data_IF_977761700449
#
_entry.id   IF_977761700449
#
_cell.length_a   1.000
_cell.length_b   1.000
_cell.length_c   1.000
_cell.angle_alpha   90.00
_cell.angle_beta   90.00
_cell.angle_gamma   90.00
#
_symmetry.space_group_name_H-M   'P 1'
#
loop_
_entity.id
_entity.type
_entity.pdbx_description
1 polymer ?
#
# COMPACT_ATOMS: atom_id res chain seq x y z
N UNK A 1 62.31 9.30 -69.93
CA UNK A 1 61.91 8.44 -68.77
C UNK A 1 60.78 9.30 -67.33
N UNK A 2 59.39 9.72 -67.53
CA UNK A 2 58.97 10.54 -66.98
C UNK A 2 58.28 9.87 -66.27
N UNK A 3 58.20 10.19 -64.99
CA UNK A 3 57.20 9.18 -64.07
C UNK A 3 56.33 10.74 -63.58
N UNK A 4 55.13 10.18 -63.83
CA UNK A 4 54.16 11.00 -63.76
C UNK A 4 53.44 10.59 -62.07
N UNK A 5 53.97 12.16 -61.47
CA UNK A 5 53.09 12.62 -60.08
C UNK A 5 51.42 12.51 -60.20
N UNK A 6 50.88 11.24 -59.54
CA UNK A 6 49.78 11.47 -59.24
C UNK A 6 49.09 12.17 -57.77
N UNK A 7 48.51 13.57 -57.88
CA UNK A 7 48.07 14.17 -56.89
C UNK A 7 47.03 13.67 -56.87
N UNK A 8 46.56 13.02 -55.20
CA UNK A 8 45.26 12.78 -54.63
C UNK A 8 44.61 13.69 -53.81
N UNK A 9 43.71 14.56 -54.47
CA UNK A 9 42.61 15.17 -53.47
C UNK A 9 42.11 14.46 -52.60
N UNK A 10 42.35 14.53 -51.43
CA UNK A 10 41.44 14.23 -50.28
C UNK A 10 40.83 14.66 -50.03
N UNK A 11 39.26 15.13 -50.50
CA UNK A 11 38.08 15.76 -50.13
C UNK A 11 37.44 15.49 -48.43
N UNK A 12 38.18 15.79 -48.02
CA UNK A 12 37.30 15.29 -46.06
C UNK A 12 35.69 16.03 -45.72
N UNK A 13 34.79 15.40 -46.28
CA UNK A 13 33.70 15.91 -45.82
C UNK A 13 33.75 15.75 -44.65
N UNK A 14 33.38 16.83 -43.90
CA UNK A 14 33.18 17.57 -42.56
C UNK A 14 31.28 17.55 -42.25
N UNK A 15 30.99 15.85 -42.08
CA UNK A 15 29.99 16.00 -41.48
C UNK A 15 29.69 16.38 -40.15
N UNK A 16 29.24 17.67 -40.35
CA UNK A 16 28.57 18.74 -39.45
C UNK A 16 27.32 18.37 -38.58
N UNK A 17 27.41 16.87 -37.64
CA UNK A 17 26.20 16.82 -36.82
C UNK A 17 25.79 18.28 -36.44
N UNK A 18 25.30 19.18 -36.40
CA UNK A 18 24.68 19.82 -35.30
C UNK A 18 23.68 19.30 -34.75
N UNK A 19 24.23 18.33 -33.00
CA UNK A 19 23.29 19.00 -32.28
C UNK A 19 22.58 19.95 -32.26
N UNK A 20 21.11 20.03 -32.54
CA UNK A 20 20.44 20.52 -32.05
C UNK A 20 19.81 20.67 -31.10
N UNK A 21 20.44 20.87 -29.91
CA UNK A 21 20.27 21.33 -28.51
C UNK A 21 18.92 22.30 -28.73
N UNK A 22 17.18 21.93 -28.85
CA UNK A 22 16.38 22.52 -28.75
C UNK A 22 16.60 22.46 -27.45
N UNK A 23 16.24 24.14 -26.65
CA UNK A 23 15.86 24.64 -25.44
C UNK A 23 14.53 24.28 -25.24
N UNK A 24 14.33 23.43 -24.53
CA UNK A 24 13.07 23.46 -23.78
C UNK A 24 12.09 24.68 -23.69
N UNK A 25 10.94 24.30 -24.69
CA UNK A 25 9.86 25.83 -24.46
C UNK A 25 9.14 25.40 -23.53
N UNK A 26 8.44 27.05 -23.22
CA UNK A 26 7.25 27.33 -22.51
C UNK A 26 6.14 27.28 -23.32
N UNK A 27 5.01 26.17 -23.15
CA UNK A 27 3.66 27.26 -23.83
C UNK A 27 2.69 27.51 -23.17
N UNK A 28 2.18 28.48 -23.03
CA UNK A 28 1.14 29.21 -21.80
C UNK A 28 -0.18 29.33 -22.09
N UNK A 29 -1.18 27.94 -21.79
CA UNK A 29 -2.60 27.85 -21.63
C UNK A 29 -3.37 28.48 -20.67
N UNK A 30 -3.98 29.61 -21.26
CA UNK A 30 -5.00 30.31 -20.16
C UNK A 30 -6.02 30.55 -21.21
N UNK A 31 -7.72 31.15 -20.20
CA UNK A 31 -8.58 31.74 -20.86
C UNK A 31 -8.33 32.80 -21.87
N UNK A 32 -7.78 33.43 -20.90
CA UNK A 32 -7.07 34.96 -22.03
C UNK A 32 -6.05 35.04 -23.37
N UNK A 33 -5.16 33.78 -22.97
CA UNK A 33 -4.34 33.59 -24.04
C UNK A 33 -4.99 33.00 -25.71
N UNK A 34 -3.85 33.13 -26.12
CA UNK A 34 -3.37 32.93 -27.61
C UNK A 34 -4.58 31.15 -27.86
N UNK A 35 -4.12 30.38 -26.67
CA UNK A 35 -4.15 28.55 -26.68
C UNK A 35 -4.82 28.87 -25.57
N UNK A 36 -6.20 28.18 -25.49
CA UNK A 36 -7.31 28.67 -24.80
C UNK A 36 -7.70 26.90 -23.44
N UNK A 37 -7.01 25.88 -24.60
CA UNK A 37 -7.10 24.51 -24.23
C UNK A 37 -6.43 24.14 -24.02
N UNK A 38 -5.94 22.44 -22.69
CA UNK A 38 -4.88 21.91 -22.67
C UNK A 38 -4.27 21.04 -23.38
N UNK A 39 -5.55 20.90 -24.48
CA UNK A 39 -5.07 19.29 -25.50
C UNK A 39 -4.24 20.27 -27.06
N UNK A 40 -4.88 21.54 -26.89
CA UNK A 40 -4.51 22.46 -27.53
C UNK A 40 -3.31 23.00 -27.56
N UNK A 41 -2.53 23.27 -26.38
CA UNK A 41 -1.17 23.36 -25.70
C UNK A 41 -0.16 22.00 -25.87
N UNK A 42 -0.56 21.06 -25.65
CA UNK A 42 0.18 19.88 -25.93
C UNK A 42 -0.16 19.65 -27.64
N UNK A 43 -0.56 19.91 -28.15
CA UNK A 43 -0.69 20.22 -29.76
C UNK A 43 0.51 20.67 -30.09
N UNK A 44 0.81 22.03 -29.86
CA UNK A 44 1.71 23.12 -29.98
C UNK A 44 3.50 22.30 -29.82
N UNK A 45 3.54 21.56 -28.63
CA UNK A 45 4.47 21.57 -27.57
C UNK A 45 5.79 20.06 -29.02
N UNK A 46 6.33 20.41 -28.57
CA UNK A 46 7.63 19.39 -28.77
C UNK A 46 8.06 18.29 -27.55
N UNK A 47 8.67 17.56 -28.05
CA UNK A 47 9.60 16.73 -26.99
C UNK A 47 10.47 17.63 -25.94
N UNK A 48 10.25 17.55 -24.88
CA UNK A 48 10.99 18.22 -23.72
C UNK A 48 10.71 19.68 -23.36
N UNK A 49 9.58 19.37 -23.94
CA UNK A 49 8.85 21.61 -23.72
C UNK A 49 7.51 20.81 -22.35
N UNK A 50 7.38 21.96 -21.74
CA UNK A 50 6.58 22.70 -20.76
C UNK A 50 5.82 22.98 -21.01
N UNK A 51 4.22 22.71 -20.99
CA UNK A 51 2.84 23.38 -20.84
C UNK A 51 2.69 23.41 -19.83
N UNK A 52 2.64 25.28 -19.45
CA UNK A 52 2.24 25.97 -18.29
C UNK A 52 0.91 26.27 -18.60
N UNK A 53 0.19 25.39 -17.76
CA UNK A 53 -2.13 25.85 -17.30
C UNK A 53 -1.91 26.70 -16.11
N UNK A 54 -2.30 28.20 -16.44
CA UNK A 54 -2.22 29.16 -15.73
C UNK A 54 -3.56 28.65 -15.21
N UNK A 55 -3.75 29.25 -13.65
CA UNK A 55 -5.00 29.15 -12.92
C UNK A 55 -6.07 29.54 -13.26
N UNK A 56 -7.41 28.47 -13.73
CA UNK A 56 -8.39 28.64 -14.12
C UNK A 56 -9.77 27.31 -14.39
N UNK A 57 -10.39 27.25 -15.30
CA UNK A 57 -11.28 25.92 -14.97
C UNK A 57 -11.17 25.84 -16.17
N UNK A 58 -11.06 24.57 -16.49
CA UNK A 58 -11.09 23.93 -18.13
C UNK A 58 -11.62 22.68 -18.10
N UNK A 59 -12.84 22.71 -19.17
CA UNK A 59 -13.91 21.79 -19.13
C UNK A 59 -13.14 20.95 -20.15
N UNK A 60 -12.49 20.54 -19.99
CA UNK A 60 -11.96 19.32 -20.67
C UNK A 60 -11.80 17.98 -20.28
N UNK A 61 -11.95 16.76 -21.60
CA UNK A 61 -11.72 15.17 -21.18
C UNK A 61 -10.98 14.54 -22.36
N UNK A 62 -10.68 13.79 -21.83
CA UNK A 62 -9.84 12.95 -23.57
C UNK A 62 -8.34 13.87 -23.83
N UNK A 63 -7.74 14.63 -22.54
CA UNK A 63 -6.73 15.16 -22.31
C UNK A 63 -5.34 14.00 -22.95
N UNK A 64 -4.92 14.10 -24.75
CA UNK A 64 -4.12 13.07 -24.89
C UNK A 64 -2.51 13.82 -24.63
N UNK A 65 -1.59 13.08 -23.93
CA UNK A 65 -0.19 13.60 -24.00
C UNK A 65 0.35 12.22 -24.75
N UNK A 66 0.83 12.78 -26.18
CA UNK A 66 1.47 12.05 -26.64
C UNK A 66 3.24 11.64 -26.83
N UNK A 67 4.02 13.10 -26.43
CA UNK A 67 4.90 13.54 -26.22
C UNK A 67 5.75 13.42 -24.53
N UNK A 68 7.11 13.37 -24.67
CA UNK A 68 7.78 13.57 -23.57
C UNK A 68 8.00 14.83 -23.00
N UNK A 69 6.61 15.32 -22.34
CA UNK A 69 6.66 16.86 -22.34
C UNK A 69 6.09 16.98 -20.77
N UNK A 70 6.07 17.84 -20.25
CA UNK A 70 5.68 18.47 -18.66
C UNK A 70 4.41 19.14 -18.64
N UNK A 71 3.67 18.77 -18.48
CA UNK A 71 2.22 19.65 -18.30
C UNK A 71 2.28 19.83 -16.48
N UNK A 72 2.09 21.06 -16.45
CA UNK A 72 2.53 22.10 -15.33
C UNK A 72 1.30 23.11 -15.25
N UNK A 73 0.70 22.57 -13.92
CA UNK A 73 -0.08 23.97 -13.56
C UNK A 73 0.41 25.07 -12.86
N UNK A 74 -0.17 26.16 -13.22
CA UNK A 74 0.09 27.55 -11.77
C UNK A 74 -0.96 27.58 -11.17
N UNK A 75 -0.64 27.69 -10.10
CA UNK A 75 -2.20 27.96 -8.57
C UNK A 75 -3.19 26.88 -8.69
N UNK A 76 -2.74 25.69 -9.13
CA UNK A 76 -3.95 24.69 -8.77
C UNK A 76 -4.85 25.06 -9.75
N UNK A 77 -5.14 24.63 -11.36
CA UNK A 77 -5.67 25.02 -11.85
C UNK A 77 -6.66 23.66 -12.11
N UNK A 78 -7.68 23.95 -12.26
CA UNK A 78 -9.08 22.87 -12.11
C UNK A 78 -8.94 22.51 -13.34
N UNK A 79 -9.43 21.01 -13.48
CA UNK A 79 -9.80 20.26 -14.77
C UNK A 79 -11.10 19.46 -14.58
N UNK A 80 -12.27 20.36 -15.12
CA UNK A 80 -13.55 20.02 -14.73
C UNK A 80 -13.74 18.58 -16.19
N UNK A 81 -14.61 17.29 -15.49
CA UNK A 81 -14.80 16.69 -16.44
C UNK A 81 -16.08 16.49 -16.82
N UNK A 82 -17.33 17.13 -16.13
CA UNK A 82 -18.57 17.11 -16.16
C UNK A 82 -18.75 15.79 -16.28
N UNK A 83 -18.52 15.11 -15.37
CA UNK A 83 -18.89 13.68 -15.36
C UNK A 83 -18.88 13.11 -16.94
N UNK A 84 -18.08 13.52 -17.53
CA UNK A 84 -18.81 12.88 -19.21
C UNK A 84 -17.59 11.71 -19.24
N UNK A 85 -15.87 11.20 -19.07
CA UNK A 85 -15.07 10.22 -19.41
C UNK A 85 -13.68 10.67 -18.41
N UNK A 86 -13.06 10.11 -19.11
CA UNK A 86 -11.50 9.47 -18.38
C UNK A 86 -10.63 11.05 -19.11
N UNK A 87 -10.01 11.91 -17.76
CA UNK A 87 -9.47 13.29 -18.39
C UNK A 87 -8.23 13.46 -19.07
N UNK A 88 -6.81 12.55 -18.06
CA UNK A 88 -5.79 12.67 -18.88
C UNK A 88 -5.24 11.25 -19.25
N UNK A 89 -4.81 11.20 -20.45
CA UNK A 89 -3.82 9.94 -21.01
C UNK A 89 -2.82 10.13 -20.97
N UNK A 90 -1.90 9.30 -20.68
CA UNK A 90 -0.38 9.60 -20.83
C UNK A 90 -0.36 8.23 -21.86
N UNK A 91 0.05 8.38 -22.88
CA UNK A 91 0.97 7.52 -23.79
C UNK A 91 2.12 7.77 -24.65
N UNK A 92 2.88 8.64 -23.68
CA UNK A 92 4.40 8.61 -24.13
C UNK A 92 5.57 8.37 -22.96
N UNK A 93 6.31 7.85 -22.79
CA UNK A 93 7.24 7.68 -22.01
C UNK A 93 8.15 9.20 -21.79
N UNK A 94 8.07 9.72 -20.12
CA UNK A 94 9.07 10.86 -19.28
C UNK A 94 8.16 11.54 -19.48
N UNK A 95 6.61 11.66 -18.89
CA UNK A 95 5.57 12.57 -19.21
C UNK A 95 5.84 12.88 -17.85
N UNK A 96 5.63 14.49 -17.34
CA UNK A 96 5.06 14.47 -15.94
C UNK A 96 4.19 15.61 -16.12
N UNK A 97 3.21 15.17 -14.83
CA UNK A 97 1.72 16.35 -14.44
C UNK A 97 2.25 16.56 -13.58
N UNK A 98 1.83 17.83 -13.04
CA UNK A 98 2.22 18.26 -11.44
C UNK A 98 1.47 19.64 -11.50
N UNK A 99 0.73 19.44 -10.19
CA UNK A 99 -0.22 21.28 -9.81
C UNK A 99 -1.71 21.25 -10.23
N UNK A 100 -2.16 19.98 -10.38
CA UNK A 100 -4.10 19.99 -10.98
C UNK A 100 -4.60 20.06 -9.74
N UNK A 101 -5.80 20.47 -9.89
CA UNK A 101 -7.25 20.23 -9.19
C UNK A 101 -8.08 19.27 -10.68
N UNK A 102 -8.31 17.94 -10.43
CA UNK A 102 -9.07 17.41 -11.37
C UNK A 102 -9.84 16.86 -10.50
N UNK A 103 -11.36 17.25 -10.78
CA UNK A 103 -13.04 16.92 -10.04
C UNK A 103 -13.65 16.22 -11.44
N UNK A 104 -14.69 15.67 -11.37
CA UNK A 104 -16.23 15.37 -11.65
C UNK A 104 -15.56 14.36 -13.07
N UNK A 105 -14.87 13.13 -12.47
CA UNK A 105 -14.80 12.50 -13.51
C UNK A 105 -15.79 11.15 -13.86
N UNK A 106 -16.02 11.58 -15.19
CA UNK A 106 -17.22 10.65 -15.87
C UNK A 106 -16.97 8.90 -14.85
N UNK A 107 -18.17 8.01 -14.67
CA UNK A 107 -18.43 6.88 -14.11
C UNK A 107 -18.84 5.49 -15.59
N UNK A 108 -18.07 4.19 -15.65
CA UNK A 108 -18.41 3.87 -16.15
C UNK A 108 -18.25 2.21 -16.13
N UNK A 109 -19.42 1.63 -16.20
CA UNK A 109 -19.11 -0.11 -15.96
C UNK A 109 -18.66 -0.88 -17.04
N UNK A 110 -18.24 0.02 -18.13
CA UNK A 110 -17.42 -1.20 -19.24
C UNK A 110 -15.69 -0.45 -19.54
N UNK A 111 -15.83 0.55 -18.86
CA UNK A 111 -14.58 1.03 -18.71
C UNK A 111 -13.90 2.01 -17.73
N UNK A 112 -12.78 1.66 -17.06
CA UNK A 112 -12.27 2.15 -16.19
C UNK A 112 -11.71 3.54 -16.10
N UNK A 113 -12.45 4.91 -16.23
CA UNK A 113 -12.14 5.98 -16.33
C UNK A 113 -11.67 6.49 -15.15
N UNK A 114 -10.63 7.28 -15.69
CA UNK A 114 -9.17 7.80 -14.57
C UNK A 114 -9.34 9.22 -14.52
N UNK A 115 -8.88 9.96 -13.53
CA UNK A 115 -8.68 11.21 -13.95
C UNK A 115 -6.99 11.40 -14.38
N UNK A 116 -6.50 10.65 -13.71
CA UNK A 116 -5.37 10.14 -14.38
C UNK A 116 -4.65 8.92 -15.04
N UNK A 117 -4.47 8.65 -16.33
CA UNK A 117 -4.28 6.96 -16.90
C UNK A 117 -3.27 7.12 -17.63
N UNK A 118 -2.28 6.30 -17.48
CA UNK A 118 -0.54 5.95 -18.09
C UNK A 118 -1.01 4.54 -18.41
N UNK A 119 -0.66 4.52 -19.92
CA UNK A 119 -0.47 3.10 -20.63
C UNK A 119 0.69 2.76 -21.28
N UNK A 120 1.03 1.69 -20.91
CA UNK A 120 2.26 0.71 -21.37
C UNK A 120 3.39 1.96 -21.91
N UNK A 121 3.81 3.07 -20.46
CA UNK A 121 5.05 3.93 -20.73
C UNK A 121 6.03 3.79 -19.07
N UNK A 122 7.06 4.34 -19.21
CA UNK A 122 8.01 4.19 -18.47
C UNK A 122 8.43 5.63 -18.12
N UNK A 123 8.74 5.68 -17.22
CA UNK A 123 9.48 7.38 -16.22
C UNK A 123 8.79 8.55 -16.19
N UNK A 124 7.25 8.11 -16.01
CA UNK A 124 6.50 9.14 -15.81
C UNK A 124 6.44 9.16 -14.26
N UNK A 125 6.03 10.98 -14.34
CA UNK A 125 5.57 11.36 -12.47
C UNK A 125 4.64 12.32 -12.65
N UNK A 126 3.49 11.88 -11.54
CA UNK A 126 2.37 12.29 -11.20
C UNK A 126 2.86 13.13 -9.81
N UNK A 127 2.28 13.93 -9.49
CA UNK A 127 2.88 14.67 -8.77
C UNK A 127 1.62 16.02 -8.47
N UNK A 128 1.45 16.02 -7.30
CA UNK A 128 0.67 18.04 -6.07
C UNK A 128 -0.44 17.50 -7.02
N UNK A 129 -1.16 16.68 -7.10
CA UNK A 129 -2.59 16.43 -7.51
C UNK A 129 -3.50 16.69 -6.22
N UNK A 130 -4.66 17.59 -6.78
CA UNK A 130 -5.87 17.30 -5.55
C UNK A 130 -7.32 16.59 -6.63
N UNK A 131 -7.33 15.44 -6.73
CA UNK A 131 -8.39 14.76 -7.24
C UNK A 131 -9.87 14.52 -6.46
N UNK A 132 -11.01 14.87 -6.69
CA UNK A 132 -12.40 15.06 -6.31
C UNK A 132 -13.27 14.63 -7.11
N UNK A 133 -14.16 13.31 -6.51
CA UNK A 133 -15.74 13.10 -7.27
C UNK A 133 -14.95 12.05 -8.23
N UNK A 134 -14.49 10.73 -8.51
CA UNK A 134 -13.81 10.22 -9.05
C UNK A 134 -14.13 8.36 -9.25
N UNK A 135 -14.05 7.90 -10.51
CA UNK A 135 -14.23 6.65 -10.58
C UNK A 135 -12.87 5.54 -10.05
N UNK A 136 -11.94 6.18 -10.97
CA UNK A 136 -10.86 5.96 -10.60
C UNK A 136 -9.68 7.06 -10.65
N UNK A 137 -8.61 7.18 -9.45
CA UNK A 137 -8.14 8.71 -9.63
C UNK A 137 -6.63 8.14 -10.26
N UNK A 138 -5.75 7.29 -9.94
CA UNK A 138 -4.53 7.35 -11.15
C UNK A 138 -4.88 5.80 -11.19
N UNK A 139 -4.19 5.43 -12.64
CA UNK A 139 -4.66 4.15 -13.22
C UNK A 139 -3.56 4.20 -14.44
N UNK A 140 -2.86 3.15 -13.22
CA UNK A 140 -1.06 2.57 -14.48
C UNK A 140 -1.35 1.10 -14.99
N UNK A 141 -1.47 1.06 -15.81
CA UNK A 141 -1.42 0.39 -16.68
C UNK A 141 -0.12 -0.04 -17.53
N UNK A 142 0.24 -1.57 -17.22
CA UNK A 142 1.94 -2.22 -17.36
C UNK A 142 2.64 -1.01 -17.77
N UNK A 143 2.88 -0.33 -16.95
CA UNK A 143 4.06 1.00 -16.85
C UNK A 143 5.00 0.73 -15.69
N UNK A 144 6.05 1.07 -16.42
CA UNK A 144 7.33 0.87 -15.16
C UNK A 144 7.82 2.20 -15.34
N UNK A 145 8.62 2.14 -14.14
CA UNK A 145 10.05 3.38 -13.64
C UNK A 145 9.32 4.46 -13.26
N UNK A 146 7.83 5.18 -12.88
CA UNK A 146 7.03 6.05 -13.00
C UNK A 146 7.02 6.44 -11.24
N UNK A 147 6.76 7.54 -10.88
CA UNK A 147 6.27 7.72 -9.36
C UNK A 147 4.93 8.43 -9.77
N UNK A 148 4.36 8.46 -7.98
CA UNK A 148 3.02 8.80 -7.74
C UNK A 148 3.20 9.42 -6.49
N UNK A 149 3.32 10.70 -6.46
CA UNK A 149 4.04 11.60 -5.40
C UNK A 149 3.15 13.03 -4.84
N UNK A 150 2.73 12.76 -3.69
CA UNK A 150 2.48 13.65 -2.55
C UNK A 150 0.58 14.15 -3.24
N UNK A 151 0.20 13.19 -4.21
CA UNK A 151 -1.18 13.70 -4.39
C UNK A 151 -2.29 13.26 -3.43
N UNK A 152 -3.39 14.16 -3.22
CA UNK A 152 -4.39 14.04 -2.71
C UNK A 152 -5.66 13.65 -3.16
N UNK A 153 -6.42 11.89 -3.04
CA UNK A 153 -7.13 11.62 -4.08
C UNK A 153 -8.64 11.48 -3.21
N UNK A 154 -9.84 11.86 -2.96
CA UNK A 154 -11.00 11.85 -2.48
C UNK A 154 -11.95 11.82 -3.42
N UNK A 155 -12.46 10.48 -3.29
CA UNK A 155 -13.90 9.73 -3.78
C UNK A 155 -14.73 10.37 -2.85
N UNK A 156 -16.25 9.55 -3.47
CA UNK A 156 -17.68 9.50 -3.05
C UNK A 156 -17.98 8.47 -3.14
N UNK A 157 -17.40 7.36 -2.78
CA UNK A 157 -17.52 5.96 -3.12
C UNK A 157 -19.01 5.51 -1.22
N UNK A 158 -19.86 5.26 -2.26
CA UNK A 158 -21.23 5.30 -1.02
C UNK A 158 -20.87 3.13 -1.22
N UNK A 159 -20.86 2.70 -2.87
CA UNK A 159 -20.65 1.19 -2.39
C UNK A 159 -19.56 0.54 -2.92
N UNK A 160 -19.36 -0.51 -3.36
CA UNK A 160 -18.43 -1.03 -3.50
C UNK A 160 -18.34 -1.71 -5.64
N UNK A 161 -20.00 -1.63 -5.61
CA UNK A 161 -20.08 -1.97 -7.35
C UNK A 161 -19.92 -0.75 -7.94
N UNK A 162 -20.29 0.28 -7.99
CA UNK A 162 -19.66 1.97 -8.50
C UNK A 162 -19.09 2.65 -7.87
N UNK A 163 -17.63 2.33 -7.31
CA UNK A 163 -16.39 3.23 -6.82
C UNK A 163 -15.42 2.23 -7.46
N UNK A 164 -14.51 3.43 -7.95
CA UNK A 164 -13.37 2.39 -7.97
C UNK A 164 -12.35 2.81 -7.15
N UNK A 165 -10.73 2.51 -7.73
CA UNK A 165 -9.90 2.74 -6.59
C UNK A 165 -9.27 4.27 -6.47
N UNK A 166 -8.31 4.35 -6.09
CA UNK A 166 -7.71 5.74 -5.62
C UNK A 166 -6.45 5.59 -6.43
N UNK A 167 -5.61 4.67 -6.42
CA UNK A 167 -4.28 4.68 -7.15
C UNK A 167 -4.29 3.12 -7.24
N UNK A 168 -4.10 2.96 -8.65
CA UNK A 168 -4.46 1.69 -9.64
C UNK A 168 -3.09 1.32 -10.20
N UNK A 169 -2.24 0.08 -9.70
CA UNK A 169 -1.44 -0.60 -10.46
C UNK A 169 -1.54 -1.76 -10.92
N UNK A 170 -1.45 -2.38 -12.24
CA UNK A 170 -1.69 -3.32 -12.97
C UNK A 170 -0.72 -3.67 -14.35
N UNK A 171 0.02 -4.85 -13.66
CA UNK A 171 1.14 -5.31 -14.67
C UNK A 171 1.87 -4.18 -14.48
N UNK A 172 2.50 -3.60 -13.34
CA UNK A 172 3.40 -2.43 -13.10
C UNK A 172 4.85 -2.93 -12.72
N UNK A 173 5.85 -2.26 -12.85
CA UNK A 173 7.21 -3.02 -12.69
C UNK A 173 8.15 -1.71 -11.78
N UNK A 174 8.71 -1.59 -10.42
CA UNK A 174 9.63 -0.53 -10.44
C UNK A 174 8.76 0.82 -10.38
N UNK A 175 7.76 0.91 -9.69
CA UNK A 175 6.71 2.47 -9.52
C UNK A 175 7.06 2.85 -7.97
N UNK A 176 6.87 4.27 -7.84
CA UNK A 176 7.41 4.44 -6.56
C UNK A 176 6.28 5.17 -6.31
N UNK A 177 5.37 4.64 -5.17
CA UNK A 177 4.10 5.21 -4.40
C UNK A 177 4.05 5.92 -3.42
N UNK A 178 4.39 7.16 -3.58
CA UNK A 178 5.22 8.33 -1.64
C UNK A 178 4.31 9.49 -1.51
N UNK A 179 3.99 9.20 -0.35
CA UNK A 179 3.56 10.69 0.05
C UNK A 179 1.82 10.95 0.33
N UNK A 180 0.97 10.24 -0.43
CA UNK A 180 -0.32 10.19 -1.01
C UNK A 180 -1.23 10.20 0.23
N UNK A 181 -2.64 10.93 -0.25
CA UNK A 181 -3.67 10.79 0.81
C UNK A 181 -4.72 10.15 0.17
N UNK A 182 -5.16 8.62 0.56
CA UNK A 182 -6.46 8.57 -0.19
C UNK A 182 -7.50 8.34 0.29
N UNK A 183 -8.64 8.77 0.43
CA UNK A 183 -9.76 8.93 0.80
C UNK A 183 -11.10 8.80 0.70
N UNK A 184 -11.89 7.71 0.63
CA UNK A 184 -13.55 7.59 0.44
C UNK A 184 -13.51 6.93 -1.08
N UNK A 185 -12.58 5.93 -1.20
CA UNK A 185 -12.93 4.74 -2.71
C UNK A 185 -13.48 3.42 -2.04
N UNK A 186 -13.78 2.89 -3.40
CA UNK A 186 -13.33 1.74 -3.22
C UNK A 186 -12.07 1.09 -2.29
N UNK A 187 -10.68 1.18 -2.81
CA UNK A 187 -9.70 0.51 -2.79
C UNK A 187 -8.36 2.24 -2.85
N UNK A 188 -8.16 2.30 -1.32
CA UNK A 188 -7.15 2.93 -1.59
C UNK A 188 -6.23 3.22 -2.36
N UNK A 189 -5.26 2.18 -2.51
CA UNK A 189 -4.22 1.77 -3.46
C UNK A 189 -4.29 0.35 -3.76
N UNK A 190 -4.37 -0.29 -5.34
CA UNK A 190 -4.76 -1.83 -5.80
C UNK A 190 -3.54 -1.93 -6.51
N UNK A 191 -2.96 -3.07 -6.03
CA UNK A 191 -1.84 -3.32 -7.21
C UNK A 191 -2.45 -5.26 -7.65
N UNK A 192 -1.88 -5.54 -8.41
CA UNK A 192 -1.96 -6.63 -9.43
C UNK A 192 -1.31 -7.25 -11.09
N UNK A 193 -0.46 -8.08 -10.23
CA UNK A 193 0.38 -8.32 -11.19
C UNK A 193 1.40 -7.57 -11.81
N UNK A 194 1.95 -6.86 -10.27
CA UNK A 194 3.03 -5.59 -10.23
C UNK A 194 3.76 -5.62 -9.03
N UNK A 195 5.25 -5.66 -9.52
CA UNK A 195 6.68 -6.20 -8.98
C UNK A 195 8.00 -5.08 -8.79
N UNK A 196 8.63 -5.35 -7.83
CA UNK A 196 9.46 -4.40 -7.67
C UNK A 196 8.87 -2.70 -7.20
N UNK A 197 7.50 -2.88 -6.42
CA UNK A 197 6.78 -1.61 -6.09
C UNK A 197 7.07 -1.13 -4.95
N UNK A 198 7.45 0.30 -4.58
CA UNK A 198 7.85 0.83 -3.15
C UNK A 198 6.57 1.84 -3.27
N UNK A 199 5.56 1.33 -1.82
CA UNK A 199 4.58 2.22 -1.52
C UNK A 199 5.11 2.71 0.10
N UNK A 200 5.33 4.32 0.18
CA UNK A 200 5.72 4.44 1.37
C UNK A 200 5.36 6.08 1.92
N UNK A 201 4.83 6.62 3.09
CA UNK A 201 4.43 7.51 3.66
C UNK A 201 2.95 7.78 3.41
N UNK A 202 2.38 6.92 2.85
CA UNK A 202 1.02 7.29 2.31
C UNK A 202 0.25 7.37 3.25
N UNK A 203 -1.01 7.83 3.68
CA UNK A 203 -2.38 8.19 4.41
C UNK A 203 -3.87 7.58 3.55
N UNK A 204 -3.77 5.97 3.57
CA UNK A 204 -5.16 5.45 3.13
C UNK A 204 -6.27 5.63 4.04
N UNK A 205 -6.98 6.24 3.83
CA UNK A 205 -8.25 6.07 5.20
C UNK A 205 -9.60 5.96 4.64
N UNK A 206 -10.36 5.36 5.67
CA UNK A 206 -12.21 5.72 5.53
C UNK A 206 -12.46 5.13 3.42
N UNK A 207 -11.59 4.10 3.51
CA UNK A 207 -12.07 3.17 2.30
C UNK A 207 -13.42 2.66 2.28
N UNK A 208 -14.31 2.43 1.58
CA UNK A 208 -14.80 1.02 1.60
C UNK A 208 -14.64 -0.44 1.80
N UNK A 209 -13.29 -0.17 1.12
CA UNK A 209 -13.20 -1.98 1.52
C UNK A 209 -11.63 -1.85 1.93
N UNK A 210 -10.58 -1.90 1.09
CA UNK A 210 -9.10 -2.04 1.75
C UNK A 210 -8.21 -0.43 1.36
N UNK A 211 -7.53 -0.29 2.74
CA UNK A 211 -6.67 0.94 2.45
C UNK A 211 -5.60 0.62 1.49
N UNK A 212 -4.49 -0.75 1.38
CA UNK A 212 -3.88 -1.33 0.16
C UNK A 212 -4.36 -2.77 0.08
N UNK A 213 -4.64 -2.60 -1.37
CA UNK A 213 -5.20 -4.39 -1.62
C UNK A 213 -4.14 -4.99 -2.71
N UNK A 214 -3.19 -5.63 -2.68
CA UNK A 214 -2.29 -6.39 -3.74
C UNK A 214 -2.22 -7.70 -3.96
N UNK A 215 -2.53 -8.51 -4.84
CA UNK A 215 -2.53 -9.71 -5.37
C UNK A 215 -1.11 -9.93 -6.53
N UNK A 216 -0.21 -11.29 -6.31
CA UNK A 216 0.19 -11.70 -6.96
C UNK A 216 1.62 -10.79 -7.38
N UNK A 217 1.95 -9.81 -6.77
CA UNK A 217 2.83 -8.57 -6.56
C UNK A 217 3.89 -9.24 -5.92
N UNK A 218 5.28 -8.87 -6.26
CA UNK A 218 6.66 -9.89 -5.56
C UNK A 218 7.49 -8.72 -5.39
N UNK A 219 8.34 -8.70 -4.43
CA UNK A 219 9.29 -8.05 -4.43
C UNK A 219 8.96 -6.76 -3.88
N UNK A 220 8.17 -6.69 -3.67
CA UNK A 220 7.86 -5.19 -3.30
C UNK A 220 7.90 -4.90 -1.53
N UNK A 221 8.18 -3.22 -1.23
CA UNK A 221 7.74 -2.80 0.12
C UNK A 221 7.52 -1.71 0.35
N UNK A 222 6.58 -1.89 1.68
CA UNK A 222 5.27 -0.83 2.25
C UNK A 222 5.83 -0.35 3.59
N UNK A 223 6.28 0.82 3.59
CA UNK A 223 7.11 1.69 4.48
C UNK A 223 6.26 2.61 5.18
N UNK A 224 6.44 3.26 6.70
CA UNK A 224 5.68 4.13 7.26
C UNK A 224 4.03 4.77 6.53
N UNK A 225 3.76 3.78 6.72
CA UNK A 225 2.14 4.17 6.08
C UNK A 225 0.94 3.95 7.23
N UNK A 226 0.00 4.41 6.89
CA UNK A 226 -0.89 5.11 7.81
C UNK A 226 -2.06 4.24 6.87
N UNK A 227 -2.89 3.07 7.46
CA UNK A 227 -3.80 2.21 7.31
C UNK A 227 -5.18 2.77 8.12
N UNK A 228 -6.32 3.65 8.20
CA UNK A 228 -6.88 4.00 8.86
C UNK A 228 -8.46 3.72 9.16
N UNK A 229 -9.25 3.38 9.45
CA UNK A 229 -10.63 3.53 9.29
C UNK A 229 -11.30 2.83 8.21
N UNK A 230 -10.66 1.62 7.96
CA UNK A 230 -10.72 1.30 6.08
C UNK A 230 -11.62 -0.05 6.42
N UNK A 231 -12.24 -0.17 5.74
CA UNK A 231 -13.31 -2.21 5.49
C UNK A 231 -12.23 -2.83 6.27
N UNK A 232 -11.28 -3.10 5.64
CA UNK A 232 -10.03 -3.44 6.34
C UNK A 232 -8.58 -2.70 5.89
N UNK A 233 -7.71 -3.25 6.92
CA UNK A 233 -6.07 -2.22 6.94
C UNK A 233 -5.56 -2.40 5.37
N UNK A 234 -5.01 -3.70 4.72
CA UNK A 234 -4.38 -4.40 4.12
C UNK A 234 -4.55 -5.50 3.62
N UNK A 235 -4.81 -5.99 2.56
CA UNK A 235 -4.62 -7.79 1.91
C UNK A 235 -4.02 -7.82 1.39
N UNK A 236 -3.26 -8.90 1.32
CA UNK A 236 -2.19 -9.41 0.48
C UNK A 236 -2.45 -11.00 0.15
N UNK A 237 -2.50 -10.87 -1.33
CA UNK A 237 -2.83 -12.40 -1.70
C UNK A 237 -2.21 -13.13 -2.63
N UNK A 238 -1.52 -14.15 -2.34
CA UNK A 238 -0.61 -14.84 -3.50
C UNK A 238 0.54 -14.09 -3.96
N UNK A 239 1.16 -13.43 -2.87
CA UNK A 239 2.32 -13.09 -2.88
C UNK A 239 3.94 -13.59 -2.35
N UNK A 240 4.93 -13.34 -2.63
CA UNK A 240 6.30 -13.51 -2.04
C UNK A 240 6.88 -12.47 -1.52
N UNK A 241 8.20 -12.60 -0.85
CA UNK A 241 9.34 -11.45 -0.88
C UNK A 241 8.85 -10.12 -0.71
N UNK A 242 7.75 -10.14 0.37
CA UNK A 242 7.21 -8.63 1.01
C UNK A 242 8.01 -8.27 1.95
N UNK A 243 8.32 -6.96 2.15
CA UNK A 243 8.75 -6.17 3.43
C UNK A 243 7.63 -5.30 3.46
N UNK A 244 7.13 -5.06 5.00
CA UNK A 244 6.70 -4.28 5.93
C UNK A 244 7.25 -3.93 6.68
N UNK A 245 7.64 -2.87 6.68
CA UNK A 245 8.42 -1.92 7.99
C UNK A 245 7.27 -0.60 8.57
N UNK A 246 7.52 -0.39 9.81
CA UNK A 246 7.30 1.01 10.31
C UNK A 246 5.64 1.17 9.80
N UNK A 247 5.05 0.77 9.68
CA UNK A 247 3.65 0.88 8.88
C UNK A 247 2.51 0.67 10.72
N UNK A 248 1.48 2.02 10.33
CA UNK A 248 0.47 2.05 11.33
C UNK A 248 -0.68 1.35 10.71
N UNK A 249 -2.05 0.27 11.61
CA UNK A 249 -2.70 -0.09 10.97
C UNK A 249 -4.08 0.32 11.89
N UNK A 250 -4.88 1.02 12.12
CA UNK A 250 -5.72 1.44 13.22
C UNK A 250 -6.69 1.43 13.22
N UNK A 251 -8.19 1.18 13.72
CA UNK A 251 -8.93 1.93 14.14
C UNK A 251 -10.17 1.27 12.67
N UNK A 252 -9.89 -0.30 12.22
CA UNK A 252 -10.08 -0.92 11.39
C UNK A 252 -10.75 -2.23 12.10
N UNK A 253 -12.20 -1.77 11.97
CA UNK A 253 -13.17 -2.41 12.49
C UNK A 253 -14.33 -2.40 11.59
N UNK A 254 -15.07 -3.81 11.84
CA UNK A 254 -16.16 -4.68 11.18
C UNK A 254 -16.38 -6.06 11.32
N UNK A 255 -17.33 -6.73 10.98
CA UNK A 255 -17.37 -8.29 10.87
C UNK A 255 -16.02 -9.30 10.16
N UNK A 256 -15.87 -8.73 8.92
CA UNK A 256 -14.43 -8.94 8.27
C UNK A 256 -13.77 -8.28 8.31
N UNK A 257 -13.20 -7.39 9.07
CA UNK A 257 -11.96 -6.02 9.52
C UNK A 257 -10.98 -6.96 9.79
N UNK A 258 -9.61 -6.24 9.80
CA UNK A 258 -8.69 -6.81 9.95
C UNK A 258 -7.49 -5.51 9.65
N UNK A 259 -6.83 -5.48 10.55
CA UNK A 259 -5.32 -4.31 10.22
C UNK A 259 -4.80 -5.30 8.18
N UNK A 260 -4.11 -6.19 8.79
CA UNK A 260 -3.79 -7.34 7.49
C UNK A 260 -4.13 -8.62 7.47
N UNK A 261 -5.06 -8.63 6.20
CA UNK A 261 -5.05 -10.49 6.03
C UNK A 261 -4.01 -10.93 4.96
N UNK A 262 -3.11 -11.77 5.49
CA UNK A 262 -1.99 -12.29 4.41
C UNK A 262 -2.29 -13.65 4.09
N UNK A 263 -2.79 -13.93 2.89
CA UNK A 263 -3.36 -15.04 1.99
C UNK A 263 -2.68 -15.82 1.07
N UNK A 264 -2.00 -16.73 1.71
CA UNK A 264 -1.05 -17.68 0.34
C UNK A 264 0.06 -16.70 0.32
N UNK A 265 0.92 -15.93 1.70
CA UNK A 265 1.94 -15.53 1.70
C UNK A 265 3.35 -16.68 1.59
N UNK A 266 4.49 -16.24 1.09
CA UNK A 266 5.87 -16.57 1.36
C UNK A 266 6.73 -15.79 1.55
N UNK A 267 7.81 -15.80 2.27
CA UNK A 267 8.61 -15.65 2.84
C UNK A 267 8.83 -14.18 2.59
N UNK A 268 8.23 -12.99 3.85
CA UNK A 268 7.77 -11.94 3.93
C UNK A 268 8.33 -11.54 5.54
N UNK A 269 8.62 -10.25 5.49
CA UNK A 269 9.06 -9.59 6.57
C UNK A 269 8.56 -8.62 7.22
N UNK A 270 7.86 -8.51 8.40
CA UNK A 270 6.78 -7.70 9.44
C UNK A 270 7.01 -7.27 10.09
N UNK A 271 7.60 -5.80 10.10
CA UNK A 271 8.65 -5.50 11.45
C UNK A 271 8.39 -4.38 11.54
N UNK A 272 8.42 -3.72 13.09
CA UNK A 272 8.08 -2.83 13.42
C UNK A 272 6.87 -2.18 13.59
N UNK A 273 5.74 -2.81 12.90
CA UNK A 273 4.42 -2.37 12.47
C UNK A 273 3.62 -1.79 14.06
N UNK A 274 2.87 -1.05 13.77
CA UNK A 274 1.82 -1.08 14.85
C UNK A 274 0.41 -1.04 14.78
N UNK A 275 -0.14 -2.54 15.20
CA UNK A 275 -1.80 -2.76 15.01
C UNK A 275 -2.18 -2.47 16.13
N UNK A 276 -2.92 -1.68 16.05
CA UNK A 276 -4.14 -0.89 17.04
C UNK A 276 -5.38 -0.58 16.97
N UNK A 277 -6.43 -1.57 17.89
CA UNK A 277 -7.82 -1.04 17.79
C UNK A 277 -8.36 -1.67 16.60
N UNK A 278 -8.02 -2.45 16.04
CA UNK A 278 -8.66 -3.02 14.87
C UNK A 278 -9.37 -4.44 15.32
N UNK A 279 -10.61 -4.78 14.42
CA UNK A 279 -10.92 -6.59 15.05
C UNK A 279 -10.19 -7.39 15.23
N UNK A 280 -9.56 -7.20 14.05
CA UNK A 280 -7.89 -8.48 13.95
C UNK A 280 -6.54 -7.95 13.47
N UNK A 281 -5.69 -7.84 14.37
CA UNK A 281 -4.78 -7.11 13.95
C UNK A 281 -4.05 -7.69 12.71
N UNK A 282 -3.68 -9.01 12.55
CA UNK A 282 -3.19 -9.72 11.49
C UNK A 282 -3.86 -11.04 11.52
N UNK A 283 -4.39 -11.39 10.18
CA UNK A 283 -5.44 -12.56 10.21
C UNK A 283 -4.64 -13.40 9.00
N UNK A 284 -3.59 -14.69 9.43
CA UNK A 284 -2.90 -15.95 8.52
C UNK A 284 -3.76 -16.59 7.94
N UNK A 285 -3.84 -16.74 6.82
CA UNK A 285 -4.16 -17.61 6.02
C UNK A 285 -3.42 -19.04 5.15
N UNK A 286 -2.82 -20.10 5.72
CA UNK A 286 -2.04 -20.44 4.57
C UNK A 286 -0.32 -19.98 4.02
N UNK A 287 0.16 -19.17 5.26
CA UNK A 287 1.26 -18.05 4.73
C UNK A 287 2.42 -18.73 5.60
N UNK A 288 3.40 -18.92 5.06
CA UNK A 288 4.64 -19.53 5.68
C UNK A 288 6.16 -18.56 5.32
N UNK A 289 6.67 -19.15 6.45
CA UNK A 289 8.20 -18.65 6.67
C UNK A 289 7.89 -17.22 6.63
N UNK A 290 7.44 -16.64 7.46
CA UNK A 290 7.20 -15.29 7.46
C UNK A 290 8.36 -14.87 9.25
N UNK A 291 8.62 -13.70 9.17
CA UNK A 291 9.37 -13.47 10.19
C UNK A 291 8.31 -12.00 10.85
N UNK A 292 7.75 -12.26 12.24
CA UNK A 292 6.82 -11.13 12.71
C UNK A 292 7.96 -10.88 13.83
N UNK A 293 8.31 -9.55 13.68
CA UNK A 293 9.71 -9.09 14.76
C UNK A 293 9.02 -7.72 15.01
N UNK A 294 9.20 -7.05 16.57
CA UNK A 294 9.19 -5.74 16.99
C UNK A 294 7.98 -5.33 16.69
N UNK A 295 7.12 -5.73 16.48
CA UNK A 295 5.47 -5.51 15.97
C UNK A 295 4.67 -4.91 17.56
N UNK A 296 3.81 -3.88 17.77
CA UNK A 296 3.50 -3.58 18.83
C UNK A 296 1.82 -4.04 18.43
N UNK A 297 1.17 -4.72 19.29
CA UNK A 297 -0.39 -5.14 18.70
C UNK A 297 -0.71 -4.50 20.58
N UNK A 298 -1.54 -3.48 20.42
CA UNK A 298 -2.02 -2.76 21.20
C UNK A 298 -3.83 -2.87 20.89
N UNK A 299 -4.80 -2.84 22.25
CA UNK A 299 -6.18 -3.01 22.22
C UNK A 299 -7.27 -3.34 20.92
N UNK A 300 -6.41 -4.80 20.44
CA UNK A 300 -7.02 -5.34 19.34
C UNK A 300 -8.55 -6.22 19.79
N UNK A 301 -9.39 -6.37 18.99
CA UNK A 301 -10.09 -7.35 19.47
C UNK A 301 -9.36 -8.98 19.12
N UNK A 302 -8.49 -9.43 18.01
CA UNK A 302 -7.55 -10.34 18.07
C UNK A 302 -6.20 -10.06 17.63
N UNK A 303 -5.18 -10.19 18.30
CA UNK A 303 -4.05 -9.51 17.51
C UNK A 303 -3.41 -9.50 16.43
N UNK A 304 -3.30 -11.55 16.97
CA UNK A 304 -2.94 -12.79 15.51
C UNK A 304 -3.90 -13.72 15.67
N UNK A 305 -4.57 -13.90 14.20
CA UNK A 305 -5.54 -15.08 14.28
C UNK A 305 -5.23 -15.83 12.80
N UNK A 306 -4.65 -16.86 13.51
CA UNK A 306 -3.96 -18.00 12.33
C UNK A 306 -5.31 -18.61 11.59
N UNK A 307 -5.16 -19.24 10.54
CA UNK A 307 -6.15 -20.60 9.64
C UNK A 307 -5.64 -20.86 8.67
N UNK A 308 -5.82 -22.34 8.63
CA UNK A 308 -5.18 -23.62 7.79
C UNK A 308 -3.40 -23.63 8.21
N UNK A 309 -3.19 -23.75 7.43
CA UNK A 309 -1.82 -24.69 7.60
C UNK A 309 -1.17 -22.89 7.28
N UNK A 310 -0.42 -22.91 8.50
CA UNK A 310 0.94 -22.01 8.50
C UNK A 310 2.31 -22.44 9.15
N UNK A 311 3.26 -22.46 8.46
CA UNK A 311 4.41 -23.27 8.72
C UNK A 311 5.54 -22.12 8.79
N UNK A 312 6.78 -22.69 9.52
CA UNK A 312 7.82 -22.08 10.01
C UNK A 312 7.91 -20.29 9.85
N UNK A 313 6.35 -19.81 10.78
CA UNK A 313 6.99 -18.43 10.84
C UNK A 313 7.45 -18.10 12.60
N UNK A 314 7.94 -17.09 12.45
CA UNK A 314 8.65 -16.23 13.77
C UNK A 314 7.85 -15.41 14.16
N UNK A 315 7.80 -15.18 15.64
CA UNK A 315 7.12 -14.44 16.27
C UNK A 315 8.04 -13.87 17.25
N UNK A 316 8.51 -12.78 16.81
CA UNK A 316 10.11 -12.68 17.94
C UNK A 316 10.16 -11.46 17.91
N UNK A 317 10.00 -10.70 19.36
CA UNK A 317 10.26 -9.54 20.21
C UNK A 317 8.86 -8.48 20.11
N UNK A 318 7.88 -8.96 20.28
CA UNK A 318 6.67 -8.34 19.73
C UNK A 318 6.06 -8.20 21.30
N UNK A 319 5.54 -6.49 21.48
CA UNK A 319 4.33 -6.21 22.14
C UNK A 319 2.87 -6.72 21.82
N UNK A 320 2.56 -7.47 22.96
CA UNK A 320 1.14 -8.02 23.05
C UNK A 320 0.56 -7.20 24.09
N UNK A 321 -0.39 -5.95 23.87
CA UNK A 321 -0.79 -5.45 25.09
C UNK A 321 -2.60 -5.29 25.15
N UNK A 322 -2.87 -5.57 26.20
CA UNK A 322 -4.49 -5.44 26.41
C UNK A 322 -5.24 -5.78 25.40
N UNK A 323 -5.14 -6.57 24.33
CA UNK A 323 -5.62 -7.58 23.68
C UNK A 323 -7.09 -8.56 23.92
N UNK A 324 -7.43 -8.27 23.21
CA UNK A 324 -9.07 -9.87 23.94
C UNK A 324 -8.63 -11.27 23.72
N UNK A 325 -7.95 -11.18 22.20
CA UNK A 325 -7.42 -12.28 22.39
C UNK A 325 -5.80 -12.07 21.73
N UNK A 326 -4.92 -12.91 22.34
CA UNK A 326 -3.40 -12.31 21.55
C UNK A 326 -3.47 -13.12 20.16
N UNK A 327 -3.42 -14.60 20.34
CA UNK A 327 -3.19 -15.59 19.36
C UNK A 327 -4.65 -16.40 19.12
N UNK A 328 -5.32 -16.40 18.03
CA UNK A 328 -6.16 -17.79 18.33
C UNK A 328 -5.27 -18.54 16.95
N UNK A 329 -6.22 -19.63 17.24
CA UNK A 329 -6.06 -20.67 16.14
C UNK A 329 -6.43 -21.85 15.51
N UNK A 330 -6.64 -22.05 14.26
CA UNK A 330 -7.68 -22.47 13.67
C UNK A 330 -6.83 -23.28 12.33
N UNK A 331 -6.70 -24.92 12.72
CA UNK A 331 -5.65 -25.21 12.03
C UNK A 331 -4.53 -26.54 12.68
N UNK A 332 -3.41 -26.51 11.84
CA UNK A 332 -2.31 -27.31 12.08
C UNK A 332 -0.87 -26.03 12.27
N UNK A 333 -0.03 -25.99 12.99
CA UNK A 333 1.00 -25.14 13.57
C UNK A 333 1.75 -25.72 13.40
N UNK A 334 2.93 -26.40 12.52
CA UNK A 334 3.99 -26.84 12.87
C UNK A 334 5.09 -25.73 12.18
N UNK A 335 5.97 -26.46 13.49
CA UNK A 335 7.58 -25.45 13.77
C UNK A 335 7.45 -24.15 13.54
N UNK A 336 6.17 -23.03 14.15
CA UNK A 336 6.25 -21.65 14.54
C UNK A 336 6.83 -21.91 15.66
N UNK A 337 7.91 -20.85 15.66
CA UNK A 337 8.50 -19.89 16.94
C UNK A 337 7.98 -18.86 17.42
N UNK A 338 7.80 -18.81 18.84
CA UNK A 338 7.23 -17.77 19.77
C UNK A 338 8.45 -17.53 20.54
N UNK A 339 9.02 -16.60 20.91
CA UNK A 339 10.33 -16.36 21.45
C UNK A 339 10.26 -14.80 21.65
N UNK A 340 10.71 -14.48 23.09
CA UNK A 340 11.15 -13.41 23.58
C UNK A 340 10.26 -11.75 23.71
N UNK A 341 9.02 -12.20 23.45
CA UNK A 341 7.58 -11.46 23.19
C UNK A 341 7.05 -11.15 24.29
N UNK A 342 6.78 -9.59 24.86
CA UNK A 342 6.27 -9.07 25.57
C UNK A 342 4.41 -9.95 25.77
N UNK A 343 3.82 -10.30 26.94
CA UNK A 343 2.59 -10.32 27.06
C UNK A 343 1.79 -9.88 28.18
N UNK A 344 1.16 -8.95 28.04
CA UNK A 344 0.20 -8.09 28.89
C UNK A 344 -0.44 -8.74 30.08
N UNK A 345 -0.83 -10.26 29.43
CA UNK A 345 -1.68 -11.37 30.26
C UNK A 345 -0.44 -12.41 30.63
N UNK A 346 1.00 -12.05 30.79
CA UNK A 346 1.85 -12.66 31.28
C UNK A 346 2.08 -12.53 32.70
N UNK A 347 1.43 -13.77 33.74
CA UNK A 347 1.80 -13.55 35.01
C UNK A 347 2.68 -13.90 35.54
N UNK A 348 3.69 -14.64 35.24
CA UNK A 348 5.26 -15.88 35.55
C UNK A 348 5.55 -14.92 36.50
N UNK A 349 7.01 -15.76 37.06
CA UNK A 349 8.12 -14.62 37.96
C UNK A 349 9.34 -14.77 36.61
N UNK A 350 10.17 -13.59 37.44
CA UNK A 350 11.73 -13.70 37.16
C UNK A 350 12.67 -13.67 38.49
N UNK A 351 13.13 -14.75 38.72
CA UNK A 351 13.72 -15.16 39.84
C UNK A 351 15.16 -14.56 39.91
N UNK A 352 15.89 -14.67 38.78
CA UNK A 352 16.90 -14.09 38.60
C UNK A 352 17.60 -12.54 38.02
N UNK A 353 16.41 -11.63 37.92
CA UNK A 353 16.45 -10.61 37.13
C UNK A 353 16.75 -9.80 36.57
N UNK A 354 16.81 -11.09 34.85
CA UNK A 354 17.15 -10.95 33.59
C UNK A 354 16.08 -10.00 32.77
N UNK A 355 14.84 -10.08 33.56
CA UNK A 355 14.20 -9.36 32.40
C UNK A 355 13.26 -10.78 31.78
N UNK A 356 13.25 -11.81 31.79
CA UNK A 356 12.84 -12.65 31.23
C UNK A 356 11.87 -13.64 32.15
N UNK A 357 10.97 -14.08 31.99
CA UNK A 357 9.70 -14.71 32.91
C UNK A 357 10.59 -16.21 32.46
N UNK A 358 10.62 -16.61 33.93
CA UNK A 358 11.45 -18.17 34.64
C UNK A 358 10.28 -19.01 33.60
N UNK A 359 9.28 -19.38 34.12
CA UNK A 359 7.99 -19.95 33.29
C UNK A 359 7.44 -19.50 31.67
N UNK A 360 7.71 -20.54 30.91
CA UNK A 360 6.81 -20.45 29.73
C UNK A 360 5.54 -20.00 29.61
N UNK A 361 5.36 -19.07 28.75
CA UNK A 361 4.02 -18.28 28.48
C UNK A 361 3.39 -19.07 26.97
N UNK A 362 1.98 -19.42 27.42
CA UNK A 362 0.95 -20.12 26.41
C UNK A 362 0.06 -19.27 25.87
N UNK A 363 0.04 -18.31 24.69
CA UNK A 363 -0.91 -17.44 24.16
C UNK A 363 -1.95 -17.81 23.21
N UNK A 364 -2.12 -19.15 23.26
CA UNK A 364 -3.46 -19.64 23.13
C UNK A 364 -3.73 -20.23 24.48
N UNK A 365 -5.21 -19.83 24.55
CA UNK A 365 -5.95 -20.09 25.74
C UNK A 365 -7.61 -20.96 25.06
N UNK A 366 -7.71 -22.18 25.83
CA UNK A 366 -9.09 -22.63 26.16
C UNK A 366 -10.22 -22.04 25.63
N UNK A 367 -10.60 -20.94 26.27
CA UNK A 367 -12.00 -20.11 25.95
C UNK A 367 -11.58 -20.03 24.44
N UNK A 368 -10.23 -19.24 24.05
CA UNK A 368 -10.12 -19.08 22.33
C UNK A 368 -10.81 -20.26 21.56
N UNK A 369 -10.48 -21.19 22.11
CA UNK A 369 -10.75 -22.56 20.95
C UNK A 369 -12.03 -22.54 21.54
N UNK A 370 -12.46 -22.66 22.24
CA UNK A 370 -14.24 -22.95 22.36
C UNK A 370 -15.14 -21.56 21.68
N UNK A 371 -14.46 -20.22 21.75
CA UNK A 371 -15.20 -18.99 20.58
C UNK A 371 -14.85 -19.13 19.13
N UNK A 372 -13.84 -20.28 18.40
CA UNK A 372 -13.67 -20.37 17.37
C UNK A 372 -14.61 -21.33 16.97
N UNK A 373 -14.94 -22.18 17.80
CA UNK A 373 -16.42 -23.25 17.35
C UNK A 373 -17.31 -22.94 17.59
N UNK A 374 -17.82 -22.13 18.74
CA UNK A 374 -19.14 -21.41 19.20
C UNK A 374 -18.86 -20.09 18.93
N UNK A 375 -18.80 -19.06 18.25
CA UNK A 375 -18.67 -17.55 18.47
C UNK A 375 -19.76 -16.65 19.75
N UNK A 376 -20.87 -17.39 19.55
CA UNK A 376 -21.59 -16.41 20.42
C UNK A 376 -21.39 -16.94 21.83
N UNK A 377 -20.28 -17.83 22.11
CA UNK A 377 -19.66 -17.96 23.64
C UNK A 377 -18.91 -16.71 24.04
N UNK A 378 -18.43 -15.85 22.73
CA UNK A 378 -17.83 -14.74 23.14
C UNK A 378 -18.72 -13.61 24.11
N UNK A 379 -19.76 -13.74 24.14
CA UNK A 379 -20.68 -12.65 25.55
C UNK A 379 -20.00 -13.39 26.81
N UNK A 380 -19.67 -14.50 26.89
CA UNK A 380 -18.99 -14.95 28.85
C UNK A 380 -17.60 -14.43 28.45
N UNK A 381 -16.72 -13.56 27.67
CA UNK A 381 -15.84 -13.22 27.84
C UNK A 381 -15.93 -12.25 28.80
N UNK A 382 -14.82 -11.91 30.15
CA UNK A 382 -15.02 -11.20 31.42
C UNK A 382 -15.51 -12.02 32.17
N UNK A 383 -16.23 -12.96 31.95
CA UNK A 383 -17.46 -13.80 33.25
C UNK A 383 -16.60 -14.36 34.03
N UNK A 384 -16.65 -14.54 35.37
CA UNK A 384 -16.19 -15.67 36.54
C UNK A 384 -15.65 -16.97 36.02
N UNK A 385 -16.74 -17.49 35.48
CA UNK A 385 -16.72 -18.86 33.95
C UNK A 385 -15.39 -18.87 33.68
N UNK A 386 -15.40 -17.81 32.42
CA UNK A 386 -13.93 -18.06 31.46
C UNK A 386 -12.58 -17.84 33.14
N UNK A 387 -12.85 -17.14 34.04
CA UNK A 387 -11.82 -16.75 35.10
C UNK A 387 -11.40 -18.20 35.60
N UNK A 388 -12.45 -19.00 35.96
CA UNK A 388 -12.14 -20.32 36.50
C UNK A 388 -11.68 -21.48 35.27
N UNK A 389 -11.83 -21.07 34.32
CA UNK A 389 -11.38 -21.44 32.75
C UNK A 389 -9.62 -21.35 32.95
N UNK A 390 -9.24 -20.64 32.60
CA UNK A 390 -7.94 -20.01 32.75
C UNK A 390 -7.46 -20.55 33.89
N UNK A 391 -8.15 -20.46 35.10
CA UNK A 391 -6.95 -21.00 36.05
C UNK A 391 -6.79 -22.25 36.31
N UNK A 392 -8.57 -23.31 35.63
CA UNK A 392 -8.06 -24.45 35.22
C UNK A 392 -6.87 -25.10 34.07
N UNK A 393 -6.92 -24.14 33.46
CA UNK A 393 -6.13 -24.22 32.10
C UNK A 393 -4.54 -24.08 32.91
N UNK A 394 -4.26 -23.35 33.60
CA UNK A 394 -3.05 -22.38 33.91
C UNK A 394 -2.49 -23.85 35.34
N UNK A 395 -3.38 -25.00 35.47
CA UNK A 395 -3.06 -25.90 36.48
C UNK A 395 -2.96 -27.00 35.95
N UNK A 396 -3.21 -27.38 34.95
CA UNK A 396 -3.06 -28.50 34.10
C UNK A 396 -3.63 -28.15 32.75
N UNK A 397 -2.56 -27.72 31.53
CA UNK A 397 -2.89 -27.32 30.01
C UNK A 397 -3.06 -28.50 29.32
N UNK A 398 -4.07 -29.23 29.15
CA UNK A 398 -4.09 -30.42 28.74
C UNK A 398 -5.30 -30.06 27.15
N UNK A 399 -5.17 -28.82 27.03
CA UNK A 399 -5.87 -28.29 25.39
C UNK A 399 -5.49 -27.82 24.51
N UNK A 400 -4.07 -26.63 25.64
CA UNK A 400 -3.14 -26.18 24.56
C UNK A 400 -1.76 -26.95 23.50
N UNK A 401 -1.74 -26.66 22.54
CA UNK A 401 -1.07 -27.29 21.82
C UNK A 401 1.11 -26.69 22.40
N UNK A 402 1.58 -27.74 22.55
CA UNK A 402 2.55 -27.71 23.37
C UNK A 402 3.52 -26.81 22.20
N UNK A 403 3.40 -26.44 20.67
CA UNK A 403 3.98 -26.00 19.85
C UNK A 403 3.96 -24.59 19.90
N UNK A 404 2.90 -24.42 20.47
CA UNK A 404 2.45 -22.39 20.89
C UNK A 404 3.09 -22.00 22.23
N UNK A 405 3.89 -22.03 22.19
CA UNK A 405 4.89 -21.31 23.77
C UNK A 405 5.74 -20.50 23.45
N UNK A 406 5.85 -19.43 23.80
CA UNK A 406 7.06 -18.54 24.16
C UNK A 406 7.65 -18.61 25.08
N UNK A 407 8.91 -19.26 25.02
CA UNK A 407 9.65 -19.90 26.11
C UNK A 407 10.57 -18.81 27.23
N UNK A 408 10.67 -17.82 26.07
CA UNK A 408 11.11 -16.79 26.84
C UNK A 408 10.62 -15.70 27.17
N UNK A 409 9.30 -15.48 27.58
CA UNK A 409 8.60 -14.10 27.87
C UNK A 409 9.20 -12.96 28.64
N UNK A 410 8.72 -11.91 27.92
CA UNK A 410 9.38 -10.24 28.75
C UNK A 410 8.74 -10.08 29.85
N UNK A 411 9.54 -10.09 30.82
CA UNK A 411 8.61 -9.49 32.32
C UNK A 411 8.26 -8.02 31.90
N UNK A 412 8.51 -7.05 30.69
CA UNK A 412 8.02 -5.76 30.70
C UNK A 412 8.23 -5.37 29.35
N UNK A 413 7.31 -4.50 28.93
CA UNK A 413 6.87 -4.55 27.41
C UNK A 413 8.94 -3.94 26.64
N UNK A 414 9.32 -4.57 25.39
CA UNK A 414 10.13 -4.14 25.00
C UNK A 414 9.98 -2.17 24.06
N UNK A 415 11.22 -1.71 24.28
CA UNK A 415 11.07 0.10 23.42
C UNK A 415 11.93 -0.63 22.21
N UNK A 416 10.41 -0.11 21.32
CA UNK A 416 10.80 -0.20 20.25
C UNK A 416 11.20 1.13 19.66
N UNK A 417 12.52 1.43 19.09
CA UNK A 417 12.50 2.94 18.93
C UNK A 417 12.21 2.87 17.65
N UNK A 418 10.81 4.06 17.53
CA UNK A 418 10.38 4.11 16.14
C UNK A 418 11.07 5.74 15.44
N UNK A 419 12.33 6.34 15.85
CA UNK A 419 12.65 7.18 15.83
C UNK A 419 13.03 7.79 14.30
#
# INVERSE_FOLDING_TARGET
>A
MSILKKNHYIIAIILFLGTFTGFAKTITVCNSCPIKTIQGGIAQASEGDTVLVKKGIYNEVNIIIDKAITLLGEDMPTIDGEDRGEIIKIVSNNVTVDGFKIINVGTSYTSDYAAVRVIKQDGFLIQNLELEKLFFGIYLEKSNNGKVLNNKIRGDAVNEYNSGNGIQLWYCKGVEVRGNTVENVRDGIYLEFSDNIIISHNLSKNNLRYGLHFMFSNNDVYEYNIFENNGAGVAVMFSKFIEMHYNIFKENWGTASFGILLKEINDANITNNVFKENTIGINIEGSNRINYENNDFTSNGYAIKVKGACYNNQFINNNFRYNSFDITYNGRLNSNKFDNNYWSNYTGYDLDKNGIGDVPYRPVKLFTYIVNRTPETIILLRSLFIDIIDFSEKVSPVFTPDDLMDINPRMKPINHDRS
#
